data_IF_832296460738
#
_entry.id   IF_832296460738
#
_cell.length_a   1.000
_cell.length_b   1.000
_cell.length_c   1.000
_cell.angle_alpha   90.00
_cell.angle_beta   90.00
_cell.angle_gamma   90.00
#
_symmetry.space_group_name_H-M   'P 1'
#
loop_
_entity.id
_entity.type
_entity.pdbx_description
1 polymer ?
#
# COMPACT_ATOMS: atom_id res chain seq x y z
N UNK A 1 -5.21 25.47 -7.92
CA UNK A 1 -4.27 24.63 -6.95
C UNK A 1 -5.10 23.39 -7.07
N UNK A 2 -4.05 22.57 -7.58
CA UNK A 2 -4.28 21.32 -7.59
C UNK A 2 -4.76 20.81 -6.31
N UNK A 3 -5.48 19.57 -6.16
CA UNK A 3 -5.38 18.96 -4.82
C UNK A 3 -5.18 17.99 -4.99
N UNK A 4 -3.86 17.58 -4.09
CA UNK A 4 -3.24 16.47 -3.93
C UNK A 4 -4.27 15.25 -3.60
N UNK A 5 -4.90 14.15 -4.29
CA UNK A 5 -5.81 13.49 -3.60
C UNK A 5 -4.49 12.25 -3.22
N UNK A 6 -4.50 12.32 -1.36
CA UNK A 6 -4.17 10.99 -1.23
C UNK A 6 -5.36 10.00 -1.41
N UNK A 7 -4.78 8.99 -2.03
CA UNK A 7 -4.95 7.87 -2.48
C UNK A 7 -6.20 7.08 -1.60
N UNK A 8 -7.72 7.59 -1.43
CA UNK A 8 -8.75 6.72 -0.64
C UNK A 8 -8.55 5.68 -1.54
N UNK A 9 -8.91 4.40 -0.78
CA UNK A 9 -9.09 2.87 -1.46
C UNK A 9 -9.93 2.54 -2.67
N UNK A 10 -10.12 3.57 -3.32
CA UNK A 10 -11.08 3.47 -4.45
C UNK A 10 -10.00 2.58 -5.67
N UNK A 11 -10.66 1.88 -6.09
CA UNK A 11 -9.68 1.30 -7.50
C UNK A 11 -8.81 -0.36 -6.82
N UNK A 12 -8.13 -0.33 -5.61
CA UNK A 12 -7.25 -1.12 -5.28
C UNK A 12 -7.87 -2.85 -5.89
N UNK A 13 -7.18 -3.36 -6.54
CA UNK A 13 -7.39 -5.10 -6.45
C UNK A 13 -6.23 -5.67 -6.35
N UNK A 14 -6.29 -6.75 -5.87
CA UNK A 14 -5.47 -8.07 -5.58
C UNK A 14 -4.90 -8.24 -7.16
N UNK A 15 -3.39 -8.24 -7.33
CA UNK A 15 -2.88 -8.26 -8.55
C UNK A 15 -2.06 -6.96 -8.92
N UNK A 16 -2.47 -5.65 -7.89
CA UNK A 16 -2.19 -4.34 -8.39
C UNK A 16 -0.50 -4.50 -7.68
N UNK A 17 0.07 -3.08 -8.75
CA UNK A 17 1.04 -2.61 -8.38
C UNK A 17 1.19 -1.88 -7.42
N UNK A 18 1.84 -1.68 -6.39
CA UNK A 18 1.82 -0.55 -5.58
C UNK A 18 3.01 -0.38 -5.40
N UNK A 19 3.21 1.39 -4.86
CA UNK A 19 4.29 2.17 -4.13
C UNK A 19 3.98 2.27 -2.90
N UNK A 20 5.01 2.04 -2.20
CA UNK A 20 5.14 3.14 -0.64
C UNK A 20 5.05 4.19 -0.61
N UNK A 21 4.32 5.45 0.51
CA UNK A 21 4.40 6.58 0.46
C UNK A 21 4.61 6.86 1.47
N UNK A 22 3.93 5.93 2.61
CA UNK A 22 4.31 6.78 3.99
C UNK A 22 3.59 4.96 4.74
N UNK A 23 4.49 5.09 5.67
CA UNK A 23 4.42 4.06 7.19
C UNK A 23 4.80 4.28 8.16
N UNK A 24 4.12 4.15 9.34
CA UNK A 24 4.90 4.49 10.45
C UNK A 24 5.11 3.41 11.30
N UNK A 25 5.28 2.28 11.03
CA UNK A 25 6.15 1.16 11.65
C UNK A 25 7.87 0.88 11.72
N UNK A 26 7.72 0.81 13.09
CA UNK A 26 9.74 0.91 13.27
C UNK A 26 10.19 -0.60 13.36
N UNK A 27 9.32 -1.54 12.95
CA UNK A 27 9.52 -2.87 13.25
C UNK A 27 9.60 -3.57 11.50
N UNK A 28 9.48 -2.69 10.21
CA UNK A 28 9.58 -2.77 9.43
C UNK A 28 11.08 -2.56 8.32
N UNK A 29 11.44 -2.94 7.28
CA UNK A 29 12.51 -2.33 7.02
C UNK A 29 12.05 -1.36 5.65
N UNK A 30 10.64 -1.44 5.81
CA UNK A 30 10.06 -0.79 4.39
C UNK A 30 10.36 0.77 4.65
N UNK A 31 10.28 1.22 2.98
CA UNK A 31 10.96 2.79 3.00
C UNK A 31 10.00 3.46 1.84
N UNK A 32 9.68 4.86 2.05
CA UNK A 32 8.86 5.69 0.47
C UNK A 32 9.67 4.89 -0.44
N UNK A 33 9.40 4.50 -1.54
CA UNK A 33 9.39 4.32 -2.72
C UNK A 33 9.62 2.88 -2.85
N UNK A 34 9.24 1.77 -2.10
CA UNK A 34 9.36 0.67 -2.14
C UNK A 34 8.21 0.00 -2.77
N UNK A 35 8.20 -1.22 -3.24
CA UNK A 35 7.00 -1.85 -4.55
C UNK A 35 6.40 -2.71 -3.93
N UNK A 36 5.51 -3.29 -3.86
CA UNK A 36 4.80 -4.53 -4.02
C UNK A 36 3.73 -4.73 -4.80
N UNK A 37 3.13 -6.41 -4.51
CA UNK A 37 2.13 -6.80 -5.29
C UNK A 37 1.11 -6.88 -4.24
N UNK A 38 -0.09 -6.60 -4.47
CA UNK A 38 -1.10 -6.92 -3.59
C UNK A 38 -1.88 -8.05 -3.30
N UNK A 39 -1.73 -9.25 -2.60
CA UNK A 39 -1.97 -10.46 -2.60
C UNK A 39 -3.41 -10.61 -1.80
N UNK A 40 -3.93 -9.94 -1.35
CA UNK A 40 -5.08 -10.08 -0.26
C UNK A 40 -5.61 -8.60 -0.05
N UNK A 41 -6.77 -8.26 0.22
CA UNK A 41 -8.09 -6.89 0.44
C UNK A 41 -8.59 -8.19 2.24
N UNK A 42 -8.78 -6.96 2.99
CA UNK A 42 -9.31 -7.57 3.65
C UNK A 42 -10.42 -6.25 4.50
N UNK A 43 -11.60 -6.33 3.94
CA UNK A 43 -12.33 -5.20 3.99
C UNK A 43 -12.89 -4.79 5.57
N UNK A 44 -13.37 -6.04 6.25
CA UNK A 44 -13.53 -5.65 7.54
C UNK A 44 -12.56 -5.21 8.32
N UNK A 45 -11.26 -6.01 8.17
CA UNK A 45 -10.15 -5.26 8.66
C UNK A 45 -9.53 -3.58 8.53
N UNK A 46 -9.97 -3.72 7.21
CA UNK A 46 -9.75 -2.22 6.43
C UNK A 46 -8.18 -2.43 6.18
N UNK A 47 -7.65 -3.38 5.62
CA UNK A 47 -6.06 -3.69 5.45
C UNK A 47 -6.14 -4.09 4.29
N UNK A 48 -4.61 -3.77 3.40
CA UNK A 48 -4.69 -4.91 2.24
C UNK A 48 -3.22 -5.36 2.49
N UNK A 49 -2.67 -6.74 2.23
CA UNK A 49 -1.59 -7.52 2.27
C UNK A 49 -0.46 -7.39 1.18
N UNK A 50 0.31 -7.24 0.91
CA UNK A 50 0.78 -6.79 -0.37
C UNK A 50 2.51 -7.83 -0.18
N UNK A 51 2.94 -8.42 -0.95
CA UNK A 51 4.12 -9.12 -1.49
C UNK A 51 5.62 -8.06 -1.59
N UNK A 52 5.67 -7.36 -1.02
CA UNK A 52 7.04 -6.39 -1.34
C UNK A 52 8.08 -6.90 -1.68
N UNK A 53 8.74 -6.37 -2.39
CA UNK A 53 10.12 -6.64 -3.68
C UNK A 53 11.41 -6.82 -2.56
N UNK A 54 11.57 -6.36 -1.66
CA UNK A 54 12.44 -6.95 -0.41
C UNK A 54 11.96 -7.62 0.37
N UNK A 55 11.04 -8.51 -0.05
CA UNK A 55 10.59 -9.62 0.57
C UNK A 55 9.97 -9.97 1.70
N UNK A 56 9.39 -8.56 2.61
CA UNK A 56 8.54 -8.57 3.49
C UNK A 56 7.26 -8.87 2.72
N UNK A 57 6.51 -9.34 3.85
CA UNK A 57 4.83 -9.96 3.91
C UNK A 57 4.25 -9.07 5.16
N UNK A 58 3.96 -8.03 4.62
CA UNK A 58 2.87 -6.65 5.73
C UNK A 58 2.32 -6.15 5.04
N UNK A 59 0.88 -6.08 5.88
CA UNK A 59 -0.39 -5.28 5.14
C UNK A 59 -0.36 -3.75 5.67
N UNK A 60 -0.85 -3.21 4.90
CA UNK A 60 -0.81 -1.68 5.05
C UNK A 60 -2.31 -1.75 5.58
N UNK A 61 -2.73 -0.46 6.25
CA UNK A 61 -3.93 0.35 6.80
C UNK A 61 -4.36 0.94 6.26
N UNK A 62 -5.51 0.71 6.17
CA UNK A 62 -6.21 1.84 4.59
C UNK A 62 -6.80 2.93 5.95
N UNK A 63 -6.28 3.93 5.16
CA UNK A 63 -6.41 5.34 5.25
C UNK A 63 -5.18 5.94 6.61
N UNK A 64 -4.59 4.89 7.38
CA UNK A 64 -2.99 5.51 8.06
C UNK A 64 -1.90 5.65 7.13
N UNK A 65 -1.74 3.88 6.60
CA UNK A 65 -0.83 4.15 5.67
C UNK A 65 -1.02 4.96 4.14
N UNK A 66 -0.04 5.17 3.32
CA UNK A 66 -0.57 5.48 1.92
C UNK A 66 0.75 4.84 1.35
N UNK A 67 -0.09 4.75 0.22
CA UNK A 67 0.34 4.12 -1.21
C UNK A 67 -0.35 4.56 -2.48
N UNK A 68 0.05 4.45 -3.19
CA UNK A 68 -0.35 4.67 -4.95
C UNK A 68 -0.14 3.44 -5.85
N UNK A 69 -0.87 2.80 -6.86
CA UNK A 69 -1.04 2.24 -7.55
C UNK A 69 0.09 2.53 -8.33
N UNK A 70 0.49 1.69 -8.86
CA UNK A 70 1.77 1.85 -10.06
C UNK A 70 0.94 1.72 -11.35
N UNK A 71 0.13 2.28 -12.21
CA UNK A 71 0.03 2.00 -13.51
C UNK A 71 1.22 1.56 -14.65
N UNK A 72 0.98 0.55 -15.60
CA UNK A 72 1.77 -0.08 -16.27
C UNK A 72 1.78 1.20 -17.68
#
# INVERSE_FOLDING_TARGET
MGVEKLVEKEGVKIGDRIELIFINDTWTDLKPGDKGTVNKIDENQEIIWVDWDNGEQLALLIGIDKFKIVKK
#
